data_IF_123117418984
#
_entry.id   IF_123117418984
#
_cell.length_a   1.000
_cell.length_b   1.000
_cell.length_c   1.000
_cell.angle_alpha   90.00
_cell.angle_beta   90.00
_cell.angle_gamma   90.00
#
_symmetry.space_group_name_H-M   'P 1'
#
loop_
_entity.id
_entity.type
_entity.pdbx_description
1 polymer ?
#
# COMPACT_ATOMS: atom_id res chain seq x y z
N UNK A 1 11.52 9.48 15.66
CA UNK A 1 12.30 10.44 16.65
C UNK A 1 12.78 10.29 18.11
N UNK A 2 11.76 9.84 18.76
CA UNK A 2 11.34 9.55 20.14
C UNK A 2 12.39 8.26 20.41
N UNK A 3 12.38 7.24 19.64
CA UNK A 3 12.69 5.53 19.40
C UNK A 3 12.30 4.96 20.95
N UNK A 4 10.87 5.22 20.95
CA UNK A 4 10.34 4.68 22.06
C UNK A 4 8.81 4.32 21.69
N UNK A 5 8.15 3.15 22.26
CA UNK A 5 7.06 3.27 22.31
C UNK A 5 6.03 4.47 23.48
N UNK A 6 4.50 4.65 22.78
CA UNK A 6 4.00 5.21 22.83
C UNK A 6 2.55 4.99 23.80
N UNK A 7 2.49 5.44 24.68
CA UNK A 7 1.19 5.31 25.46
C UNK A 7 -0.09 6.04 24.54
N UNK A 8 -1.22 5.39 24.53
CA UNK A 8 -2.55 6.12 24.14
C UNK A 8 -2.76 7.56 24.38
N UNK A 9 -2.67 7.57 26.10
CA UNK A 9 -2.70 9.01 26.24
C UNK A 9 -1.62 10.07 26.11
N UNK A 10 -0.22 9.10 25.37
CA UNK A 10 0.58 10.17 24.93
C UNK A 10 0.68 10.63 23.56
N UNK A 11 -0.88 10.03 22.99
CA UNK A 11 -0.96 10.41 21.03
C UNK A 11 -1.94 11.25 21.37
N UNK A 12 -1.49 12.74 20.04
CA UNK A 12 -2.65 13.48 19.69
C UNK A 12 -2.93 13.70 18.51
N UNK A 13 -4.31 13.44 17.87
CA UNK A 13 -4.22 13.91 16.88
C UNK A 13 -4.42 15.39 15.99
N UNK A 14 -3.50 15.28 14.69
CA UNK A 14 -3.27 16.48 14.05
C UNK A 14 -3.74 16.20 12.48
N UNK A 15 -4.00 17.24 11.97
CA UNK A 15 -3.93 16.87 10.32
C UNK A 15 -2.37 17.15 9.93
N UNK A 16 -2.79 16.05 8.73
CA UNK A 16 -1.42 15.83 8.09
C UNK A 16 -1.44 15.83 6.75
N UNK A 17 -0.79 16.16 5.91
CA UNK A 17 -0.57 15.72 4.08
C UNK A 17 0.30 14.77 4.72
N UNK A 18 -0.55 13.73 4.08
CA UNK A 18 0.25 12.40 3.24
C UNK A 18 0.02 12.54 1.66
N UNK A 19 1.43 11.73 1.04
CA UNK A 19 0.97 10.74 -0.36
C UNK A 19 -0.09 9.94 -0.32
N UNK A 20 -0.70 9.87 -1.32
CA UNK A 20 -1.56 8.51 -1.80
C UNK A 20 -1.15 8.14 -3.15
N UNK A 21 -1.15 6.93 -2.96
CA UNK A 21 -0.61 6.42 -4.52
C UNK A 21 -1.69 4.94 -4.15
N UNK A 22 -1.95 4.45 -5.73
CA UNK A 22 -2.64 3.81 -6.30
C UNK A 22 -1.91 2.72 -6.77
N UNK A 23 -1.55 1.30 -6.81
CA UNK A 23 -0.57 0.53 -6.81
C UNK A 23 -1.78 -0.80 -7.36
N UNK A 24 -0.58 -1.29 -8.15
CA UNK A 24 -1.24 -2.50 -9.20
C UNK A 24 -0.70 -3.79 -8.73
N UNK A 25 -1.07 -4.26 -8.43
CA UNK A 25 -0.69 -6.35 -8.16
C UNK A 25 -1.24 -7.14 -8.93
N UNK A 26 -0.40 -7.88 -10.18
CA UNK A 26 -0.65 -8.01 -11.08
C UNK A 26 -1.20 -9.61 -10.76
N UNK A 27 -2.26 -10.43 -11.54
CA UNK A 27 -2.94 -11.62 -10.78
C UNK A 27 -2.21 -12.58 -11.73
N UNK A 28 -1.88 -13.41 -10.75
CA UNK A 28 -1.16 -14.84 -11.57
C UNK A 28 -2.14 -15.90 -11.81
N UNK A 29 -1.57 -16.95 -12.94
CA UNK A 29 -1.92 -17.96 -13.32
C UNK A 29 -2.75 -17.28 -14.72
N UNK A 30 -3.39 -18.82 -15.17
CA UNK A 30 -4.14 -18.66 -16.41
C UNK A 30 -5.28 -18.84 -16.15
N UNK A 31 -6.42 -17.77 -16.17
CA UNK A 31 -7.95 -17.70 -15.66
C UNK A 31 -8.48 -16.54 -16.38
N UNK A 32 -9.76 -16.30 -16.01
CA UNK A 32 -10.87 -15.58 -16.63
C UNK A 32 -9.69 -13.91 -16.65
N UNK A 33 -9.19 -13.73 -15.31
CA UNK A 33 -8.41 -12.58 -15.15
C UNK A 33 -6.88 -12.12 -15.33
N UNK A 34 -6.36 -13.12 -15.79
CA UNK A 34 -5.16 -13.30 -16.71
C UNK A 34 -4.61 -11.59 -17.24
N UNK A 35 -3.63 -11.52 -17.11
CA UNK A 35 -3.44 -10.18 -16.92
C UNK A 35 -4.12 -8.75 -16.96
N UNK A 36 -4.86 -9.48 -15.44
CA UNK A 36 -5.62 -7.80 -15.04
C UNK A 36 -4.68 -7.63 -14.14
N UNK A 37 -5.04 -6.65 -13.43
CA UNK A 37 -3.96 -6.17 -11.72
C UNK A 37 -4.81 -5.68 -10.93
N UNK A 38 -4.78 -6.06 -9.92
CA UNK A 38 -5.52 -5.53 -8.67
C UNK A 38 -4.95 -4.18 -8.31
N UNK A 39 -5.61 -3.06 -8.05
CA UNK A 39 -5.44 -2.22 -7.85
C UNK A 39 -6.01 -1.62 -6.40
N UNK A 40 -5.26 -1.38 -5.51
CA UNK A 40 -4.57 -1.00 -4.66
C UNK A 40 -4.50 0.26 -4.02
N UNK A 41 -5.44 1.30 -2.81
CA UNK A 41 -4.79 2.56 -2.79
C UNK A 41 -4.10 2.51 -1.28
N UNK A 42 -3.21 3.76 -0.84
CA UNK A 42 -2.72 3.61 0.35
C UNK A 42 -2.43 5.04 0.47
N UNK A 43 -2.31 5.40 1.64
CA UNK A 43 -1.58 6.53 2.43
C UNK A 43 -0.13 6.68 2.81
N UNK A 44 -0.02 5.04 2.80
CA UNK A 44 1.60 5.07 3.16
C UNK A 44 2.43 3.76 2.42
N UNK A 45 3.52 4.64 1.50
CA UNK A 45 3.40 4.11 0.65
C UNK A 45 5.22 3.30 0.66
N UNK A 46 5.77 3.87 2.16
CA UNK A 46 6.67 3.02 2.91
C UNK A 46 6.47 1.84 3.19
N UNK A 47 5.14 1.23 3.46
CA UNK A 47 4.60 -0.01 3.38
C UNK A 47 4.84 -1.46 2.68
N UNK A 48 4.79 -0.91 1.52
CA UNK A 48 4.72 -1.70 0.29
C UNK A 48 5.76 -2.52 0.07
N UNK A 49 6.99 -2.18 0.40
CA UNK A 49 8.53 -3.26 0.90
C UNK A 49 8.04 -4.41 1.67
N UNK A 50 7.04 -4.33 2.75
CA UNK A 50 6.54 -5.12 3.88
C UNK A 50 5.01 -5.70 3.42
N UNK A 51 4.59 -5.86 2.10
CA UNK A 51 3.51 -6.36 1.61
C UNK A 51 3.82 -8.04 2.04
N UNK A 52 2.46 -8.56 2.44
CA UNK A 52 2.38 -10.16 2.43
C UNK A 52 1.22 -10.50 1.42
N UNK A 53 0.38 -9.55 1.24
CA UNK A 53 -0.70 -9.79 0.65
C UNK A 53 -1.98 -8.53 0.11
N UNK A 54 -3.03 -8.98 -0.62
CA UNK A 54 -4.54 -8.01 -0.58
C UNK A 54 -5.28 -8.97 0.01
N UNK A 55 -6.03 -8.04 -0.04
CA UNK A 55 -7.49 -8.33 0.80
C UNK A 55 -9.00 -7.68 0.19
N UNK A 56 -9.72 -8.47 0.35
CA UNK A 56 -10.98 -8.19 -0.57
C UNK A 56 -12.42 -8.42 0.24
N UNK A 57 -14.01 -8.03 0.02
CA UNK A 57 -14.73 -8.38 1.04
C UNK A 57 -15.37 -9.28 0.03
N UNK A 58 -16.27 -10.40 0.33
CA UNK A 58 -17.16 -11.28 -0.34
C UNK A 58 -18.32 -10.51 -0.82
N UNK A 59 -18.70 -9.40 -0.05
CA UNK A 59 -20.09 -9.33 -0.38
C UNK A 59 -20.31 -7.61 -1.04
N UNK A 60 -18.47 -7.26 -1.63
CA UNK A 60 -18.63 -5.78 -2.35
C UNK A 60 -18.49 -6.69 -3.90
N UNK A 61 -19.38 -6.01 -4.30
CA UNK A 61 -19.21 -5.89 -6.08
C UNK A 61 -17.97 -5.53 -6.78
N UNK A 62 -17.48 -6.74 -7.38
CA UNK A 62 -16.49 -6.13 -8.09
C UNK A 62 -16.30 -6.53 -9.40
N UNK A 63 -15.91 -5.45 -10.59
CA UNK A 63 -15.80 -5.48 -11.97
C UNK A 63 -13.95 -5.67 -12.57
N UNK A 64 -14.38 -6.20 -13.81
CA UNK A 64 -13.49 -5.82 -14.43
C UNK A 64 -13.52 -4.98 -15.55
N UNK A 65 -12.05 -4.41 -15.04
CA UNK A 65 -12.69 -2.52 -16.28
C UNK A 65 -11.66 -3.02 -17.14
N UNK A 66 -11.51 -2.49 -18.32
CA UNK A 66 -10.93 -2.35 -19.64
C UNK A 66 -10.57 -0.69 -19.98
N UNK A 67 -9.10 -0.53 -20.08
CA UNK A 67 -9.33 1.03 -20.52
C UNK A 67 -9.21 1.01 -21.80
N UNK A 68 -9.83 1.64 -22.39
CA UNK A 68 -10.38 2.05 -24.23
C UNK A 68 -9.38 3.44 -24.37
N UNK A 69 -9.55 4.39 -23.90
CA UNK A 69 -8.46 6.36 -23.79
C UNK A 69 -8.22 6.36 -22.87
N UNK A 70 -6.54 6.74 -22.77
CA UNK A 70 -5.85 7.56 -22.11
C UNK A 70 -4.52 8.15 -22.54
N UNK A 71 -4.10 8.80 -22.16
CA UNK A 71 -3.23 9.83 -22.76
C UNK A 71 -1.59 9.13 -22.97
N UNK A 72 -1.20 9.34 -24.02
CA UNK A 72 0.15 8.38 -24.55
C UNK A 72 1.14 8.43 -23.12
N UNK A 73 1.13 9.88 -22.57
CA UNK A 73 2.38 9.67 -21.64
C UNK A 73 2.01 9.40 -19.74
N UNK A 74 0.74 8.66 -19.92
CA UNK A 74 0.15 8.26 -18.58
C UNK A 74 0.78 7.17 -18.39
N UNK A 75 0.64 7.06 -16.86
CA UNK A 75 1.24 5.33 -16.45
C UNK A 75 0.32 4.18 -16.78
N UNK A 76 -0.82 4.74 -16.72
CA UNK A 76 -2.51 3.80 -17.09
C UNK A 76 -2.53 4.16 -18.98
N UNK A 77 -2.07 2.89 -19.65
CA UNK A 77 -2.58 2.21 -20.73
C UNK A 77 -3.33 2.00 -21.84
N UNK A 78 -4.14 1.78 -22.78
CA UNK A 78 -5.34 1.50 -23.63
C UNK A 78 -4.93 0.08 -23.35
N UNK A 79 -5.85 -0.56 -23.46
CA UNK A 79 -5.95 -2.37 -23.17
C UNK A 79 -5.44 -2.45 -21.70
N UNK A 80 -5.26 -1.94 -20.57
CA UNK A 80 -4.98 -2.25 -19.45
C UNK A 80 -6.09 -2.67 -18.94
N UNK A 81 -6.22 -4.05 -17.93
CA UNK A 81 -7.24 -4.50 -17.34
C UNK A 81 -6.99 -4.41 -16.07
N UNK A 82 -8.15 -3.71 -15.17
CA UNK A 82 -8.17 -3.26 -13.80
C UNK A 82 -9.80 -4.02 -12.81
N UNK A 83 -9.20 -4.92 -12.13
CA UNK A 83 -10.10 -5.53 -11.08
C UNK A 83 -10.27 -3.83 -10.07
N UNK A 84 -11.67 -3.57 -9.76
CA UNK A 84 -11.77 -2.31 -8.94
C UNK A 84 -13.37 -2.93 -8.28
N UNK A 85 -13.54 -2.46 -6.66
CA UNK A 85 -14.85 -2.82 -6.83
C UNK A 85 -15.84 -1.29 -7.28
N UNK A 86 -17.40 -2.06 -7.90
CA UNK A 86 -17.58 -1.03 -8.65
C UNK A 86 -18.31 0.12 -8.48
N UNK A 87 -18.74 0.35 -7.06
CA UNK A 87 -19.29 1.77 -7.02
C UNK A 87 -18.00 2.89 -6.81
N UNK A 88 -16.77 2.45 -6.79
CA UNK A 88 -14.97 3.05 -6.76
C UNK A 88 -14.70 3.22 -7.81
N UNK A 89 -15.17 2.39 -8.84
CA UNK A 89 -14.43 2.44 -10.16
C UNK A 89 -13.90 3.52 -11.05
N UNK A 90 -15.39 4.37 -11.25
CA UNK A 90 -14.97 5.09 -11.91
C UNK A 90 -14.18 6.48 -11.15
N UNK A 91 -14.27 6.85 -9.64
CA UNK A 91 -13.70 7.38 -9.02
C UNK A 91 -11.67 7.48 -9.07
N UNK A 92 -11.44 6.16 -9.05
CA UNK A 92 -10.31 5.53 -9.41
C UNK A 92 -9.74 5.47 -11.06
N UNK A 93 -10.69 5.56 -11.97
CA UNK A 93 -10.28 5.77 -12.77
C UNK A 93 -9.94 6.89 -13.21
N UNK A 94 -10.72 8.27 -13.18
CA UNK A 94 -10.44 9.44 -13.08
C UNK A 94 -8.90 9.81 -12.30
N UNK A 95 -9.03 8.89 -11.32
CA UNK A 95 -7.49 9.33 -10.90
C UNK A 95 -6.52 9.18 -11.25
N UNK A 96 -6.34 7.98 -12.15
CA UNK A 96 -5.22 7.82 -13.36
C UNK A 96 -5.36 8.30 -14.26
N UNK A 97 -6.50 9.48 -14.63
CA UNK A 97 -6.66 10.11 -15.41
C UNK A 97 -6.91 9.53 -17.31
N UNK A 98 -7.91 8.06 -16.44
CA UNK A 98 -8.29 7.39 -17.87
C UNK A 98 -9.66 8.14 -18.74
N UNK A 99 -9.73 8.98 -19.68
CA UNK A 99 -10.52 9.21 -20.51
C UNK A 99 -11.63 8.42 -20.85
N UNK A 100 -11.57 7.00 -20.90
CA UNK A 100 -12.52 6.20 -21.33
C UNK A 100 -12.31 4.88 -20.95
N UNK A 101 -13.32 3.77 -20.57
CA UNK A 101 -12.86 2.57 -20.10
C UNK A 101 -14.71 1.66 -20.16
N UNK A 102 -14.41 0.46 -20.44
CA UNK A 102 -15.23 0.10 -20.29
C UNK A 102 -15.58 -1.78 -19.18
N UNK A 103 -16.30 -1.57 -18.59
CA UNK A 103 -16.73 -2.47 -17.86
C UNK A 103 -16.81 -3.82 -19.01
N UNK A 104 -16.30 -5.25 -18.77
CA UNK A 104 -16.02 -6.32 -19.83
C UNK A 104 -16.68 -7.41 -18.80
N UNK A 105 -16.41 -7.23 -17.39
CA UNK A 105 -16.53 -8.86 -16.91
C UNK A 105 -17.13 -8.02 -15.47
N UNK A 106 -18.57 -9.31 -15.05
CA UNK A 106 -18.42 -9.49 -13.37
C UNK A 106 -17.21 -10.36 -13.21
N UNK A 107 -16.72 -10.10 -11.73
CA UNK A 107 -15.87 -10.22 -11.15
C UNK A 107 -16.67 -11.79 -9.95
N UNK A 108 -16.41 -12.60 -10.13
CA UNK A 108 -17.36 -13.59 -8.96
C UNK A 108 -16.51 -14.03 -7.84
N UNK A 109 -16.05 -15.57 -7.74
CA UNK A 109 -15.47 -15.75 -6.67
C UNK A 109 -13.71 -15.36 -7.05
N UNK A 110 -13.63 -14.42 -5.75
CA UNK A 110 -11.74 -13.87 -5.91
C UNK A 110 -11.46 -14.93 -4.85
N UNK A 111 -11.58 -16.19 -4.19
CA UNK A 111 -10.80 -16.98 -3.48
C UNK A 111 -9.62 -17.75 -4.38
N UNK A 112 -8.68 -17.82 -3.65
CA UNK A 112 -7.05 -18.84 -4.47
C UNK A 112 -6.94 -17.89 -5.11
N UNK A 113 -7.29 -16.86 -5.91
CA UNK A 113 -6.18 -15.99 -6.49
C UNK A 113 -4.84 -15.35 -6.00
N UNK A 114 -3.76 -15.76 -6.80
CA UNK A 114 -2.40 -14.84 -5.98
C UNK A 114 -2.03 -14.14 -7.12
N UNK A 115 -1.42 -12.93 -6.48
CA UNK A 115 -1.20 -12.16 -7.00
C UNK A 115 0.81 -11.80 -7.08
N UNK A 116 1.27 -11.22 -8.17
CA UNK A 116 2.57 -10.78 -7.90
C UNK A 116 2.85 -9.40 -7.31
N UNK A 117 3.73 -9.10 -6.46
CA UNK A 117 3.93 -8.34 -5.45
C UNK A 117 4.72 -7.38 -6.62
N UNK A 118 3.92 -6.06 -6.28
CA UNK A 118 4.47 -4.82 -7.60
C UNK A 118 5.96 -4.25 -8.13
N UNK A 119 6.71 -5.13 -6.63
CA UNK A 119 8.48 -4.80 -7.14
C UNK A 119 8.84 -6.20 -7.49
N UNK A 120 8.33 -7.27 -7.16
CA UNK A 120 8.61 -8.71 -8.06
C UNK A 120 9.23 -8.06 -9.20
N UNK A 121 10.74 -9.09 -9.36
CA UNK A 121 11.46 -9.29 -10.67
C UNK A 121 12.32 -8.08 -10.98
N UNK A 122 12.35 -6.96 -9.88
CA UNK A 122 13.04 -5.19 -10.21
C UNK A 122 14.73 -5.73 -9.72
N UNK A 123 15.79 -5.11 -10.21
CA UNK A 123 16.88 -5.29 -10.27
C UNK A 123 17.46 -4.84 -9.21
N UNK A 124 18.41 -6.16 -8.34
CA UNK A 124 18.98 -5.88 -6.76
C UNK A 124 17.80 -6.01 -6.33
N UNK A 125 16.31 -6.07 -6.12
CA UNK A 125 15.56 -6.34 -5.06
C UNK A 125 15.30 -7.58 -4.32
N UNK A 126 14.62 -8.11 -3.64
CA UNK A 126 14.16 -8.56 -1.99
C UNK A 126 13.90 -9.93 -2.90
N UNK A 127 14.55 -11.09 -3.18
CA UNK A 127 13.97 -12.56 -3.46
C UNK A 127 12.40 -12.60 -3.16
N UNK A 128 12.12 -12.37 -1.82
CA UNK A 128 10.46 -12.53 -0.87
C UNK A 128 9.87 -11.62 -1.88
N UNK A 129 9.96 -11.03 -2.68
CA UNK A 129 8.93 -9.98 -3.31
C UNK A 129 8.42 -10.49 -4.73
N UNK A 130 9.36 -11.93 -5.02
CA UNK A 130 8.97 -12.80 -6.49
C UNK A 130 8.22 -13.59 -5.93
N UNK A 131 7.92 -13.70 -4.47
CA UNK A 131 6.88 -14.95 -3.92
C UNK A 131 5.50 -14.67 -4.52
N UNK A 132 4.67 -15.02 -4.41
CA UNK A 132 2.89 -14.82 -5.12
C UNK A 132 3.02 -14.58 -3.36
N UNK A 133 1.89 -13.14 -3.42
CA UNK A 133 0.58 -12.58 -2.69
C UNK A 133 -0.37 -13.27 -2.51
N UNK A 134 -0.38 -13.11 -1.16
CA UNK A 134 -2.31 -14.09 -1.10
C UNK A 134 -3.22 -13.27 -1.30
N UNK A 135 -3.98 -13.16 -1.69
CA UNK A 135 -5.53 -12.90 -1.72
C UNK A 135 -6.52 -13.65 -0.97
N UNK A 136 -7.33 -12.59 -0.14
CA UNK A 136 -7.92 -13.49 1.17
C UNK A 136 -9.11 -12.16 1.44
N UNK A 137 -10.33 -13.28 1.55
CA UNK A 137 -11.42 -11.85 2.29
C UNK A 137 -11.32 -11.74 3.70
N UNK A 138 -11.03 -10.42 3.90
CA UNK A 138 -11.35 -9.88 5.12
C UNK A 138 -12.40 -8.73 4.98
N UNK A 139 -13.07 -9.40 6.66
CA UNK A 139 -14.39 -8.13 7.05
C UNK A 139 -14.47 -6.52 7.06
N UNK A 140 -13.04 -5.69 7.19
CA UNK A 140 -12.41 -4.46 7.04
C UNK A 140 -12.55 -3.90 5.72
N UNK A 141 -12.56 -4.69 4.98
CA UNK A 141 -12.50 -3.66 3.87
C UNK A 141 -13.90 -3.13 3.39
N UNK A 142 -13.95 -2.21 2.65
CA UNK A 142 -14.57 -1.14 2.65
C UNK A 142 -15.03 -1.13 1.42
N UNK A 143 -16.70 -0.59 0.49
CA UNK A 143 -16.35 0.23 -0.67
C UNK A 143 -16.63 1.51 -0.81
N UNK A 144 -16.17 2.47 0.42
CA UNK A 144 -16.17 3.66 0.51
C UNK A 144 -15.46 4.72 0.62
N UNK A 145 -14.21 4.67 0.48
CA UNK A 145 -13.25 4.50 -0.20
C UNK A 145 -11.99 3.89 -0.57
N UNK A 146 -11.72 4.32 -1.19
CA UNK A 146 -9.86 3.48 -1.89
C UNK A 146 -10.34 2.87 -3.56
N UNK A 147 -10.53 1.33 -3.02
CA UNK A 147 -10.34 0.68 -4.60
C UNK A 147 -11.31 -0.71 -4.31
N UNK A 148 -12.00 -0.79 -3.14
CA UNK A 148 -12.42 -1.82 -2.65
C UNK A 148 -11.35 -3.03 -2.27
N UNK A 149 -10.03 -2.75 -2.23
CA UNK A 149 -8.97 -3.87 -2.19
C UNK A 149 -8.24 -2.82 -0.87
N UNK A 150 -7.37 -3.70 0.10
CA UNK A 150 -6.41 -3.14 1.12
C UNK A 150 -5.23 -4.00 0.85
N UNK A 151 -4.14 -3.42 0.58
CA UNK A 151 -2.92 -4.33 0.81
C UNK A 151 -2.74 -4.63 2.43
N UNK A 152 -2.18 -5.52 2.22
CA UNK A 152 -1.59 -5.97 3.82
C UNK A 152 -0.40 -5.95 4.32
N UNK A 153 0.49 -4.86 5.47
CA UNK A 153 1.84 -5.42 5.79
C UNK A 153 1.68 -5.13 7.22
N UNK A 154 1.59 -6.48 7.62
CA UNK A 154 1.07 -7.27 9.30
C UNK A 154 2.09 -6.34 9.84
N UNK A 155 3.45 -6.22 9.64
CA UNK A 155 3.81 -5.25 10.93
C UNK A 155 4.40 -3.78 10.99
N UNK A 156 2.57 -3.45 10.34
CA UNK A 156 2.37 -1.80 10.15
C UNK A 156 1.36 -1.70 10.56
N UNK A 157 -0.05 -2.64 10.40
CA UNK A 157 -1.55 -2.29 10.26
C UNK A 157 -1.52 -3.50 11.24
N UNK A 158 -3.01 -2.63 12.05
CA UNK A 158 -3.32 -3.66 13.11
C UNK A 158 -4.26 -4.18 12.81
N UNK A 159 -5.57 -3.98 12.16
CA UNK A 159 -6.56 -5.05 10.93
C UNK A 159 -5.45 -5.95 10.42
N UNK A 160 -4.29 -5.66 9.87
CA UNK A 160 -3.47 -6.53 9.21
C UNK A 160 -3.19 -7.93 10.12
N UNK A 161 -2.53 -7.17 11.17
CA UNK A 161 -1.83 -8.32 12.46
C UNK A 161 -2.81 -9.26 12.66
N UNK A 162 -3.92 -8.77 12.89
CA UNK A 162 -4.89 -9.00 13.97
C UNK A 162 -5.39 -10.49 12.60
N UNK A 163 -5.62 -9.93 11.53
CA UNK A 163 -6.13 -11.22 10.39
C UNK A 163 -5.08 -12.35 10.94
N UNK A 164 -3.99 -12.35 10.55
CA UNK A 164 -2.84 -12.96 10.40
C UNK A 164 -2.35 -13.53 11.21
N UNK A 165 -2.50 -12.69 13.04
CA UNK A 165 -2.76 -13.76 13.89
C UNK A 165 -3.97 -14.83 14.23
N UNK A 166 -5.20 -14.38 13.71
CA UNK A 166 -6.02 -15.30 13.92
C UNK A 166 -6.15 -16.38 13.12
N UNK A 167 -5.45 -16.26 11.83
CA UNK A 167 -4.85 -17.48 10.54
C UNK A 167 -3.98 -18.01 11.54
N UNK A 168 -3.23 -17.92 12.53
CA UNK A 168 -1.81 -18.56 13.30
C UNK A 168 -0.49 -18.28 12.44
N UNK A 169 -0.68 -17.43 11.46
CA UNK A 169 0.56 -17.25 10.43
C UNK A 169 1.69 -15.87 10.33
N UNK A 170 1.61 -15.29 11.95
CA UNK A 170 2.59 -14.36 12.57
C UNK A 170 3.76 -14.42 11.91
N UNK A 171 4.47 -15.53 12.31
CA UNK A 171 5.82 -16.27 12.42
C UNK A 171 6.10 -15.86 10.69
N UNK A 172 5.26 -16.08 9.72
CA UNK A 172 5.44 -16.34 8.19
C UNK A 172 5.61 -14.42 7.81
N UNK A 173 4.69 -14.04 8.26
CA UNK A 173 4.49 -12.93 7.66
C UNK A 173 4.60 -11.26 8.26
N UNK A 174 5.27 -11.10 9.76
CA UNK A 174 5.83 -10.03 10.09
C UNK A 174 7.27 -10.11 9.54
N UNK A 175 7.67 -8.71 9.47
CA UNK A 175 8.91 -8.16 9.18
C UNK A 175 9.49 -7.08 9.85
N UNK A 176 10.78 -7.34 10.25
CA UNK A 176 11.82 -5.97 10.83
C UNK A 176 12.15 -5.03 9.93
N UNK A 177 11.54 -4.64 8.65
CA UNK A 177 12.25 -3.83 7.66
C UNK A 177 12.35 -2.45 8.15
N UNK A 178 11.55 -1.83 9.82
CA UNK A 178 11.88 -0.62 10.17
C UNK A 178 12.41 -0.73 11.41
N UNK A 179 13.58 -0.05 11.46
CA UNK A 179 14.36 0.13 13.03
C UNK A 179 13.88 0.90 13.79
N UNK A 180 14.51 1.01 14.87
CA UNK A 180 14.11 1.74 16.02
C UNK A 180 13.91 3.31 15.82
N UNK A 181 15.18 3.82 14.94
CA UNK A 181 15.52 5.47 14.47
C UNK A 181 14.49 5.89 13.42
N UNK A 182 13.18 5.13 13.04
CA UNK A 182 11.95 4.88 11.82
C UNK A 182 12.86 5.19 10.36
N UNK A 183 13.83 4.41 10.01
CA UNK A 183 14.53 4.11 9.16
C UNK A 183 14.17 2.60 8.61
N UNK A 184 14.44 2.24 7.37
CA UNK A 184 14.66 1.38 6.65
C UNK A 184 15.82 0.33 7.43
N UNK A 185 15.91 -0.98 7.78
CA UNK A 185 17.58 -1.70 7.75
C UNK A 185 18.43 -1.36 6.87
N UNK A 186 19.07 -1.50 7.23
CA UNK A 186 20.74 -1.04 6.53
C UNK A 186 20.90 -1.80 5.14
N UNK A 187 20.54 -3.21 5.03
CA UNK A 187 20.87 -4.31 4.53
C UNK A 187 19.32 -4.59 3.51
N UNK A 188 17.72 -3.96 3.77
CA UNK A 188 17.11 -4.11 3.07
C UNK A 188 17.57 -3.50 1.55
N UNK A 189 17.14 -3.77 0.48
CA UNK A 189 17.61 -3.80 -0.89
C UNK A 189 16.75 -2.92 -1.33
N UNK A 190 17.60 -1.96 -2.19
CA UNK A 190 16.80 -0.43 -2.53
C UNK A 190 16.97 0.56 -1.96
N UNK A 191 16.36 0.09 -0.79
CA UNK A 191 15.68 0.84 0.50
C UNK A 191 16.35 1.08 1.37
N UNK A 192 17.39 0.78 2.22
CA UNK A 192 18.23 0.64 2.75
C UNK A 192 18.65 1.56 3.24
N UNK A 193 18.22 2.38 4.53
CA UNK A 193 18.86 3.31 5.51
C UNK A 193 17.86 4.53 5.47
N UNK A 194 16.76 4.32 4.29
CA UNK A 194 15.95 5.33 4.11
C UNK A 194 14.97 5.66 5.23
N UNK A 195 14.87 6.99 5.01
CA UNK A 195 14.07 7.00 6.27
C UNK A 195 12.38 7.66 6.14
N UNK A 196 11.22 7.19 6.87
CA UNK A 196 10.24 7.43 7.14
C UNK A 196 9.93 8.74 7.80
N UNK A 197 10.81 9.05 8.83
CA UNK A 197 10.71 10.65 9.35
C UNK A 197 12.07 10.60 9.59
N UNK A 198 11.97 12.25 9.32
CA UNK A 198 13.08 13.14 9.36
C UNK A 198 13.63 13.07 10.83
N UNK A 199 14.77 13.31 11.87
CA UNK A 199 14.68 13.44 12.70
C UNK A 199 14.35 15.07 13.32
N UNK A 200 14.64 15.81 12.35
CA UNK A 200 14.11 17.01 12.26
C UNK A 200 13.22 17.43 11.53
N UNK A 201 12.05 18.89 12.15
CA UNK A 201 11.18 18.79 11.05
C UNK A 201 11.56 19.79 9.73
N UNK A 202 11.69 20.13 8.78
CA UNK A 202 11.96 20.52 7.62
C UNK A 202 10.87 21.53 7.50
N UNK A 203 11.09 23.45 8.40
CA UNK A 203 10.57 24.32 8.31
C UNK A 203 9.98 24.86 6.90
N UNK A 204 10.81 24.24 5.70
CA UNK A 204 10.28 24.62 4.51
C UNK A 204 8.68 23.82 3.93
N UNK A 205 8.66 22.99 4.35
CA UNK A 205 7.64 21.77 4.05
C UNK A 205 6.92 22.04 5.08
N UNK A 206 5.71 22.72 5.05
CA UNK A 206 4.97 23.20 6.00
C UNK A 206 3.51 22.44 6.22
N UNK A 207 3.64 21.46 5.19
CA UNK A 207 2.33 20.40 5.26
C UNK A 207 2.94 19.31 5.68
N UNK A 208 3.73 18.93 5.53
CA UNK A 208 4.89 17.54 5.75
C UNK A 208 5.69 17.45 6.47
N UNK A 209 6.13 18.52 7.63
CA UNK A 209 7.82 18.98 8.00
C UNK A 209 8.26 17.78 8.41
N UNK A 210 7.58 16.59 8.62
CA UNK A 210 8.55 15.35 9.65
C UNK A 210 8.73 14.39 8.00
N UNK A 211 8.42 14.49 7.04
CA UNK A 211 7.92 13.38 5.67
C UNK A 211 10.01 13.23 5.45
N UNK A 212 10.19 11.98 5.13
CA UNK A 212 11.59 11.64 5.23
C UNK A 212 11.22 11.32 3.24
N UNK A 213 12.55 10.30 3.00
CA UNK A 213 12.87 10.02 1.83
C UNK A 213 12.13 8.44 1.02
N UNK A 214 12.25 8.06 2.23
CA UNK A 214 11.67 6.34 2.25
C UNK A 214 10.38 6.34 1.13
N UNK A 215 8.93 7.17 1.06
CA UNK A 215 7.71 7.32 0.09
C UNK A 215 8.40 7.57 -0.85
N UNK A 216 9.17 8.27 -1.18
CA UNK A 216 9.88 8.76 -2.64
C UNK A 216 10.58 7.70 -3.23
N UNK A 217 11.22 7.07 -2.25
CA UNK A 217 12.29 6.57 -2.89
C UNK A 217 11.18 4.67 -3.28
N UNK A 218 10.44 4.69 -2.55
CA UNK A 218 9.11 3.67 -2.77
C UNK A 218 8.53 3.79 -4.38
N UNK A 219 7.87 5.12 -4.40
CA UNK A 219 7.16 5.63 -5.50
C UNK A 219 7.98 5.45 -7.02
N UNK A 220 9.57 5.40 -6.34
CA UNK A 220 10.38 5.78 -7.70
C UNK A 220 10.21 4.37 -8.58
N UNK A 221 10.64 3.54 -7.44
CA UNK A 221 10.92 2.00 -7.66
C UNK A 221 9.32 1.32 -8.03
N UNK A 222 8.21 2.06 -7.71
CA UNK A 222 7.32 1.20 -8.64
C UNK A 222 6.79 2.12 -9.54
N UNK A 223 6.94 3.13 -9.71
CA UNK A 223 7.49 4.03 -11.02
C UNK A 223 7.91 3.01 -12.43
N UNK A 224 9.74 2.87 -11.95
CA UNK A 224 9.83 2.06 -12.77
C UNK A 224 9.46 0.85 -13.45
N UNK A 225 8.99 0.02 -12.21
CA UNK A 225 8.15 -1.30 -12.47
C UNK A 225 6.95 -1.29 -13.23
N UNK A 226 6.66 -0.02 -13.98
CA UNK A 226 5.06 0.16 -14.29
C UNK A 226 3.93 -0.38 -13.77
N UNK A 227 4.08 -0.29 -11.92
CA UNK A 227 2.99 -0.35 -11.09
C UNK A 227 2.65 0.79 -10.31
N UNK A 228 2.78 2.03 -10.32
CA UNK A 228 2.41 2.99 -10.02
C UNK A 228 1.17 3.74 -10.78
N UNK A 229 -0.10 3.35 -10.29
CA UNK A 229 -1.23 3.43 -11.11
C UNK A 229 -1.72 5.33 -10.80
N UNK A 230 -1.47 5.79 -9.83
CA UNK A 230 -1.96 6.78 -9.48
C UNK A 230 -1.52 7.76 -8.46
N UNK A 231 -0.86 9.07 -8.40
CA UNK A 231 -0.69 9.35 -7.26
C UNK A 231 -1.49 10.60 -7.14
N UNK A 232 -1.35 11.13 -5.57
CA UNK A 232 -2.16 12.65 -4.86
C UNK A 232 -1.46 12.84 -3.99
N UNK A 233 -2.10 13.51 -3.14
CA UNK A 233 -1.88 13.82 -1.80
C UNK A 233 -3.02 14.08 -0.89
N UNK A 234 -3.60 13.48 0.19
CA UNK A 234 -4.80 13.98 1.02
C UNK A 234 -4.59 14.64 2.45
N UNK A 235 -5.00 15.68 2.88
CA UNK A 235 -4.98 15.89 4.68
C UNK A 235 -6.18 15.16 5.31
N UNK A 236 -5.39 14.57 6.33
CA UNK A 236 -6.43 13.92 7.77
C UNK A 236 -5.87 13.81 8.64
N UNK A 237 -6.53 13.96 9.62
CA UNK A 237 -6.19 13.41 11.02
C UNK A 237 -5.20 12.33 11.31
N UNK A 238 -3.95 12.38 11.95
CA UNK A 238 -3.08 11.27 11.99
C UNK A 238 -2.09 11.61 13.29
N UNK A 239 -2.45 10.20 14.19
CA UNK A 239 -1.60 9.91 15.35
C UNK A 239 -0.23 10.67 15.51
N UNK A 240 0.04 11.94 16.56
CA UNK A 240 1.66 12.44 16.56
C UNK A 240 1.87 11.70 18.13
N UNK A 241 2.94 12.27 18.15
CA UNK A 241 3.70 12.48 19.87
C UNK A 241 3.47 13.48 20.69
N UNK A 242 2.51 13.51 21.65
CA UNK A 242 2.33 14.56 22.29
C UNK A 242 3.80 15.82 22.53
N UNK A 243 4.75 14.90 22.56
CA UNK A 243 6.41 15.74 22.98
C UNK A 243 6.77 16.18 22.08
N UNK A 244 6.92 15.65 20.88
CA UNK A 244 7.76 15.43 19.83
C UNK A 244 6.88 16.62 18.54
N UNK A 245 5.73 16.06 18.60
CA UNK A 245 4.24 16.41 17.50
C UNK A 245 5.11 15.96 16.20
N UNK A 246 5.66 14.53 16.40
CA UNK A 246 6.38 13.71 15.02
C UNK A 246 5.14 13.01 14.70
N UNK A 247 5.20 12.66 13.55
CA UNK A 247 3.87 11.39 13.47
C UNK A 247 4.41 10.03 13.65
N UNK A 248 3.46 9.64 14.46
CA UNK A 248 3.43 7.86 14.52
C UNK A 248 3.97 7.11 13.90
N UNK A 249 4.91 5.97 13.99
CA UNK A 249 5.34 5.33 12.78
C UNK A 249 5.04 3.89 13.60
N UNK A 250 3.61 2.96 13.04
CA UNK A 250 3.58 1.70 13.59
C UNK A 250 4.24 0.17 13.06
N UNK A 251 5.39 -0.30 13.70
CA UNK A 251 6.00 -0.98 13.79
C UNK A 251 5.87 -2.08 14.76
N UNK A 252 6.38 -3.38 14.46
CA UNK A 252 6.54 -4.43 15.38
C UNK A 252 7.42 -4.31 16.26
N UNK A 253 7.83 -4.03 17.27
CA UNK A 253 9.02 -4.68 17.90
C UNK A 253 8.79 -5.76 19.18
N UNK A 254 10.05 -6.75 19.04
CA UNK A 254 10.21 -7.89 19.66
C UNK A 254 10.16 -7.73 21.31
N UNK A 255 9.39 -7.91 22.25
CA UNK A 255 9.24 -7.41 23.87
C UNK A 255 9.15 -8.81 24.50
N UNK A 256 9.33 -8.75 25.84
CA UNK A 256 9.52 -9.68 26.64
C UNK A 256 8.40 -9.63 27.42
N UNK A 257 8.00 -10.61 27.74
CA UNK A 257 6.48 -10.79 28.70
C UNK A 257 6.83 -12.00 29.79
#
# INVERSE_FOLDING_TARGET
>A
VEQTALAEAEVEYHDKESFTIWVRFPVLGDGPLAGADVVIWTTTPWTIPSNKGVVYHPDISYGLYKVTEAAEDNWVKVGDKLLLADKLAEGCLAKAKVDAFERIADVGDLSGLKLAHPLAGIEGGLGEWDAPRDFRAAPFVTDEDGTGFVHCAPSHGMDEFELYRDLGMLEEVITYNVTEDGSFRADLPLFGGKRILRDKPNKKNKDNPWEGDANTAVMAALSQMGKLYARGKIKHSYPHSWRSKAPVIFRNTPQWF
#
